data_IF_585220662298
#
_entry.id   IF_585220662298
#
_cell.length_a   1.000
_cell.length_b   1.000
_cell.length_c   1.000
_cell.angle_alpha   90.00
_cell.angle_beta   90.00
_cell.angle_gamma   90.00
#
_symmetry.space_group_name_H-M   'P 1'
#
loop_
_entity.id
_entity.type
_entity.pdbx_description
1 polymer ?
#
# COMPACT_ATOMS: atom_id res chain seq x y z
N UNK A 1 -25.86 -12.95 17.56
CA UNK A 1 -26.10 -13.51 16.56
C UNK A 1 -25.59 -12.88 15.35
N UNK A 2 -26.20 -11.22 14.89
CA UNK A 2 -25.38 -10.77 13.58
C UNK A 2 -23.76 -10.79 13.61
N UNK A 3 -23.09 -10.48 14.64
CA UNK A 3 -22.10 -10.11 14.63
C UNK A 3 -21.05 -11.44 14.80
N UNK A 4 -21.73 -12.84 14.92
CA UNK A 4 -20.96 -14.02 14.66
C UNK A 4 -21.48 -14.85 13.25
N UNK A 5 -22.33 -14.51 13.20
CA UNK A 5 -23.33 -14.39 11.41
C UNK A 5 -22.22 -14.16 10.04
N UNK A 6 -21.98 -12.80 10.93
CA UNK A 6 -21.10 -11.70 9.64
C UNK A 6 -19.44 -12.50 9.61
N UNK A 7 -18.94 -12.77 10.62
CA UNK A 7 -17.56 -13.17 10.33
C UNK A 7 -16.76 -11.84 10.75
N UNK A 8 -17.68 -11.02 11.07
CA UNK A 8 -17.13 -9.16 11.42
C UNK A 8 -16.47 -8.98 12.95
N UNK A 9 -15.22 -8.19 12.66
CA UNK A 9 -15.08 -8.26 14.56
C UNK A 9 -15.92 -6.59 15.45
N UNK A 10 -16.39 -6.10 13.97
CA UNK A 10 -17.36 -4.99 14.51
C UNK A 10 -18.41 -4.79 13.42
N UNK A 11 -19.60 -4.19 14.36
CA UNK A 11 -20.91 -4.42 13.78
C UNK A 11 -21.17 -2.71 14.09
N UNK A 12 -21.59 -1.82 12.94
CA UNK A 12 -22.11 -0.35 13.26
C UNK A 12 -23.73 -0.59 13.51
N UNK A 13 -24.05 -0.25 13.50
CA UNK A 13 -25.76 0.39 13.73
C UNK A 13 -26.55 0.92 12.91
N UNK A 14 -25.38 1.96 12.74
CA UNK A 14 -25.93 3.40 11.82
C UNK A 14 -25.63 3.05 10.23
N UNK A 15 -24.91 2.12 10.11
CA UNK A 15 -24.22 1.73 8.74
C UNK A 15 -23.08 0.35 9.13
N UNK A 16 -24.18 -0.55 8.26
CA UNK A 16 -23.74 -1.71 8.18
C UNK A 16 -22.04 -1.94 7.97
N UNK A 17 -21.23 -0.95 6.80
CA UNK A 17 -19.87 -0.59 6.56
C UNK A 17 -19.07 -0.09 7.38
N UNK A 18 -19.79 0.54 7.79
CA UNK A 18 -18.44 1.87 8.79
C UNK A 18 -17.59 1.25 9.84
N UNK A 19 -16.73 1.23 9.75
CA UNK A 19 -15.83 1.10 10.78
C UNK A 19 -15.15 1.61 11.85
N UNK A 20 -14.85 1.40 12.97
CA UNK A 20 -13.71 1.97 14.01
C UNK A 20 -12.66 2.07 13.54
N UNK A 21 -12.27 3.46 13.11
CA UNK A 21 -11.18 4.14 12.61
C UNK A 21 -10.44 4.84 13.55
N UNK A 22 -9.31 4.65 13.83
CA UNK A 22 -8.07 5.71 14.77
C UNK A 22 -8.14 7.05 14.03
N UNK A 23 -8.62 7.69 14.32
CA UNK A 23 -8.31 9.39 13.35
C UNK A 23 -7.03 9.96 14.10
N UNK A 24 -6.96 9.87 15.74
CA UNK A 24 -5.46 10.40 16.04
C UNK A 24 -5.61 9.70 17.85
N UNK A 25 -4.09 8.90 18.03
CA UNK A 25 -4.00 8.07 19.43
C UNK A 25 -5.13 7.36 19.26
N UNK A 26 -5.31 7.58 20.55
CA UNK A 26 -6.82 6.85 21.25
C UNK A 26 -8.01 7.58 20.94
N UNK A 27 -8.49 8.32 19.96
CA UNK A 27 -10.11 8.61 19.21
C UNK A 27 -10.73 7.78 18.37
N UNK A 28 -10.99 7.33 18.69
CA UNK A 28 -12.02 6.23 17.44
C UNK A 28 -13.05 6.64 17.35
N UNK A 29 -13.49 6.84 15.78
CA UNK A 29 -14.92 6.79 15.57
C UNK A 29 -15.33 6.18 14.27
N UNK A 30 -16.15 6.21 14.52
CA UNK A 30 -17.23 4.78 13.67
C UNK A 30 -17.09 6.14 11.88
N UNK A 31 -16.51 5.27 11.26
CA UNK A 31 -16.50 6.24 9.84
C UNK A 31 -16.32 5.29 8.46
N UNK A 32 -15.71 5.75 8.11
CA UNK A 32 -14.67 4.97 6.23
C UNK A 32 -13.39 5.93 6.06
N UNK A 33 -12.35 4.55 5.83
CA UNK A 33 -11.51 5.37 6.53
C UNK A 33 -10.85 5.54 4.68
N UNK A 34 -10.92 6.31 4.14
CA UNK A 34 -10.46 7.39 2.49
C UNK A 34 -9.37 6.84 2.19
N UNK A 35 -9.23 5.85 1.01
CA UNK A 35 -7.39 5.85 0.42
C UNK A 35 -7.42 6.56 -0.97
N UNK A 36 -6.84 7.30 -1.25
CA UNK A 36 -6.89 8.19 -2.21
C UNK A 36 -5.44 8.22 -2.93
N UNK A 37 -5.31 7.81 -4.44
CA UNK A 37 -3.86 7.94 -5.24
C UNK A 37 -4.39 9.54 -6.24
N UNK A 38 -2.88 10.22 -6.03
CA UNK A 38 -2.43 11.78 -6.20
C UNK A 38 -1.31 11.97 -7.05
N UNK A 39 -1.56 12.29 -8.54
CA UNK A 39 -0.66 12.89 -9.14
C UNK A 39 0.30 13.88 -8.48
N UNK A 40 1.78 13.71 -8.75
CA UNK A 40 2.88 14.24 -7.89
C UNK A 40 3.24 15.20 -8.72
N UNK A 41 2.72 15.52 -9.98
CA UNK A 41 3.09 16.96 -10.64
C UNK A 41 2.05 18.07 -10.61
N UNK A 42 1.02 17.92 -10.66
CA UNK A 42 -0.07 19.03 -10.30
C UNK A 42 -1.08 18.96 -9.50
N UNK A 43 -0.94 17.97 -8.34
CA UNK A 43 -1.27 17.24 -7.29
C UNK A 43 -2.99 16.80 -7.52
N UNK A 44 -3.35 16.72 -8.91
CA UNK A 44 -4.62 15.95 -8.52
C UNK A 44 -4.89 14.88 -8.58
N UNK A 45 -6.26 14.89 -7.65
CA UNK A 45 -6.52 13.35 -7.61
C UNK A 45 -6.97 12.46 -8.61
N UNK A 46 -6.39 11.08 -8.50
CA UNK A 46 -6.33 10.19 -9.72
C UNK A 46 -7.60 8.96 -9.25
N UNK A 47 -7.26 8.57 -8.27
CA UNK A 47 -8.57 7.81 -7.69
C UNK A 47 -8.43 7.54 -6.02
N UNK A 48 -9.75 6.41 -5.73
CA UNK A 48 -10.04 6.51 -4.31
C UNK A 48 -10.84 5.44 -3.84
N UNK A 49 -10.88 5.20 -2.54
CA UNK A 49 -11.16 3.85 -2.21
C UNK A 49 -11.60 4.04 -0.88
N UNK A 50 -12.83 3.84 -0.24
CA UNK A 50 -13.63 3.58 1.00
C UNK A 50 -12.66 2.95 1.81
N UNK A 51 -11.70 2.31 1.27
CA UNK A 51 -10.79 1.49 2.11
C UNK A 51 -11.00 0.31 2.73
N UNK A 52 -10.22 -0.27 3.88
CA UNK A 52 -10.46 -1.32 4.94
C UNK A 52 -10.47 -0.57 6.40
N UNK A 53 -10.57 -1.09 7.50
CA UNK A 53 -10.27 -0.74 8.35
C UNK A 53 -9.10 -0.22 8.72
N UNK A 54 -7.86 -0.42 8.04
CA UNK A 54 -6.55 -0.35 7.94
C UNK A 54 -6.00 0.05 6.42
N UNK A 55 -4.63 0.72 6.67
CA UNK A 55 -4.07 0.92 5.01
C UNK A 55 -3.54 -0.13 4.50
N UNK A 56 -3.31 -1.58 5.47
CA UNK A 56 -2.25 -2.26 5.66
C UNK A 56 -2.43 -3.25 3.76
N UNK A 57 -3.71 -2.94 3.73
CA UNK A 57 -4.12 -4.11 2.38
C UNK A 57 -4.50 -3.18 1.39
N UNK A 58 -4.04 -1.18 0.92
CA UNK A 58 -4.90 -0.99 -0.07
C UNK A 58 -3.58 -0.48 -0.94
N UNK A 59 -2.18 -0.59 -0.30
CA UNK A 59 -1.24 -0.17 -1.50
C UNK A 59 -1.60 -0.74 -3.30
N UNK A 60 -1.39 -1.63 -3.16
CA UNK A 60 -1.64 -2.55 -4.36
C UNK A 60 -3.00 -2.13 -5.12
N UNK A 61 -4.15 -2.78 -4.55
CA UNK A 61 -5.37 -2.12 -5.56
C UNK A 61 -5.11 -0.94 -6.18
N UNK A 62 -4.97 0.26 -5.25
CA UNK A 62 -4.87 1.73 -5.79
C UNK A 62 -3.83 2.02 -6.48
N UNK A 63 -2.58 1.00 -6.43
CA UNK A 63 -2.07 1.56 -7.59
C UNK A 63 -2.05 0.97 -8.75
N UNK A 64 -2.49 0.02 -8.98
CA UNK A 64 -2.56 -0.85 -10.01
C UNK A 64 -4.32 -0.30 -10.96
N UNK A 65 -5.24 0.24 -10.31
CA UNK A 65 -5.87 0.67 -10.66
C UNK A 65 -5.90 2.55 -11.20
N UNK A 66 -4.71 3.11 -10.42
CA UNK A 66 -4.13 4.65 -10.98
C UNK A 66 -3.19 4.43 -12.19
N UNK A 67 -2.42 2.68 -12.27
CA UNK A 67 -2.25 2.71 -13.41
C UNK A 67 -2.70 1.99 -14.50
N UNK A 68 -4.09 1.63 -14.59
CA UNK A 68 -4.96 1.04 -15.62
C UNK A 68 -5.62 2.99 -16.10
N UNK A 69 -6.28 3.45 -15.00
CA UNK A 69 -7.13 4.95 -15.30
C UNK A 69 -6.27 5.78 -15.74
N UNK A 70 -4.58 5.56 -15.77
CA UNK A 70 -3.55 6.61 -16.16
C UNK A 70 -2.87 5.97 -17.93
N UNK A 71 -3.53 4.83 -17.68
CA UNK A 71 -3.30 4.03 -18.99
C UNK A 71 -1.49 3.90 -19.32
N UNK A 72 -0.89 3.97 -18.06
CA UNK A 72 0.76 4.28 -18.74
C UNK A 72 1.24 2.45 -18.15
N UNK A 73 2.27 2.60 -19.17
CA UNK A 73 3.22 1.33 -18.77
C UNK A 73 3.98 0.78 -17.46
N UNK A 74 4.47 1.85 -16.89
CA UNK A 74 5.27 1.74 -15.74
C UNK A 74 5.21 3.25 -14.39
N UNK A 75 4.79 3.36 -13.72
CA UNK A 75 4.52 4.15 -12.76
C UNK A 75 5.86 4.22 -11.47
N UNK A 76 5.76 5.25 -10.58
CA UNK A 76 6.52 5.02 -9.43
C UNK A 76 5.35 5.76 -8.86
N UNK A 77 5.57 5.20 -7.36
CA UNK A 77 4.37 5.35 -6.34
C UNK A 77 5.21 5.34 -4.09
N UNK A 78 4.60 6.30 -4.26
CA UNK A 78 5.16 7.10 -3.19
C UNK A 78 3.99 6.89 -1.69
N UNK A 79 4.43 5.58 -0.36
CA UNK A 79 3.42 5.81 0.51
C UNK A 79 4.29 6.17 1.75
N UNK A 80 2.80 6.03 2.71
CA UNK A 80 3.02 6.14 3.88
C UNK A 80 3.07 4.42 4.45
N UNK A 81 4.48 4.71 5.55
CA UNK A 81 4.52 3.28 6.63
C UNK A 81 3.63 2.51 6.62
N UNK A 82 1.68 2.79 6.54
CA UNK A 82 0.72 1.94 6.95
C UNK A 82 0.73 1.27 5.92
N UNK A 83 1.41 1.22 4.45
CA UNK A 83 0.98 0.66 2.96
C UNK A 83 2.30 -0.63 2.85
N UNK A 84 2.98 -0.28 4.06
CA UNK A 84 4.33 -1.36 3.61
C UNK A 84 3.86 -2.50 4.03
N UNK A 85 3.73 -3.57 3.10
CA UNK A 85 3.40 -4.53 2.88
C UNK A 85 4.32 -5.31 1.88
N UNK A 86 4.92 -6.49 2.46
CA UNK A 86 5.91 -7.60 0.90
C UNK A 86 4.83 -8.09 -0.11
N UNK A 87 3.41 -8.53 -0.15
CA UNK A 87 2.44 -8.94 -1.23
C UNK A 87 2.39 -7.98 -2.24
N UNK A 88 2.22 -6.88 -1.40
CA UNK A 88 1.53 -5.72 -2.09
C UNK A 88 2.71 -4.80 -2.93
N UNK A 89 3.92 -5.09 -2.18
CA UNK A 89 5.37 -4.55 -3.14
C UNK A 89 5.96 -5.25 -3.86
N UNK A 90 5.37 -6.75 -3.63
CA UNK A 90 5.62 -7.64 -4.94
C UNK A 90 4.74 -7.22 -6.13
N UNK A 91 3.39 -7.24 -5.79
CA UNK A 91 2.36 -7.28 -6.48
C UNK A 91 2.70 -6.21 -7.67
N UNK A 92 2.91 -5.00 -6.98
CA UNK A 92 3.14 -3.62 -7.53
C UNK A 92 4.18 -3.96 -8.68
N UNK A 93 5.94 -4.79 -8.11
CA UNK A 93 6.82 -4.77 -8.91
C UNK A 93 6.58 -5.66 -10.03
N UNK A 94 5.55 -6.82 -10.26
CA UNK A 94 5.47 -7.59 -11.04
C UNK A 94 4.54 -6.78 -12.12
N UNK A 95 4.02 -5.74 -11.88
CA UNK A 95 3.39 -4.73 -12.79
C UNK A 95 3.84 -3.49 -12.51
N UNK A 96 5.40 -3.59 -12.92
CA UNK A 96 6.07 -2.29 -13.25
C UNK A 96 5.89 -1.12 -12.76
N UNK A 97 5.10 -1.36 -11.31
CA UNK A 97 5.05 -0.04 -10.65
C UNK A 97 6.34 0.07 -9.83
N UNK A 98 7.20 0.92 -9.76
CA UNK A 98 8.56 0.82 -8.96
C UNK A 98 7.66 1.63 -6.94
N UNK A 99 8.17 1.03 -6.34
CA UNK A 99 6.94 1.72 -4.78
C UNK A 99 8.65 2.15 -3.72
N UNK A 100 7.71 2.89 -3.69
CA UNK A 100 9.12 3.98 -1.86
C UNK A 100 7.65 3.72 -0.97
N UNK A 101 7.97 2.83 -0.14
CA UNK A 101 7.23 2.74 1.01
C UNK A 101 8.37 3.22 2.19
N UNK A 102 8.18 3.43 3.37
CA UNK A 102 8.80 3.40 4.84
C UNK A 102 9.39 1.62 4.80
N UNK A 103 10.52 1.69 5.09
CA UNK A 103 11.04 0.30 5.82
C UNK A 103 10.23 -0.27 6.82
N UNK A 104 9.62 -1.27 7.23
CA UNK A 104 9.34 -1.51 8.18
C UNK A 104 10.10 -2.50 9.06
N UNK A 105 10.73 -2.14 10.72
CA UNK A 105 11.60 -2.82 10.84
C UNK A 105 11.00 -4.46 11.17
N UNK A 106 12.36 -5.06 11.13
CA UNK A 106 11.92 -6.39 11.34
C UNK A 106 11.43 -6.67 12.61
N UNK A 107 10.23 -7.57 12.90
CA UNK A 107 9.57 -7.70 14.10
C UNK A 107 10.63 -8.68 14.73
N UNK A 108 12.16 -8.57 15.08
CA UNK A 108 12.54 -9.65 15.78
C UNK A 108 12.12 -9.32 17.47
N UNK A 109 12.27 -10.68 17.96
CA UNK A 109 11.65 -10.36 19.50
C UNK A 109 12.83 -10.02 20.14
N UNK A 110 12.79 -8.81 21.04
CA UNK A 110 13.71 -8.43 21.53
C UNK A 110 14.48 -9.55 23.41
N UNK A 111 14.63 -10.41 23.00
CA UNK A 111 15.25 -10.99 23.75
C UNK A 111 16.45 -11.31 23.93
N UNK A 112 17.38 -10.39 23.45
CA UNK A 112 18.61 -10.53 24.10
C UNK A 112 19.14 -11.42 22.87
N UNK A 113 18.81 -11.92 22.38
CA UNK A 113 19.49 -13.13 21.34
C UNK A 113 20.03 -12.27 19.68
N UNK A 114 20.87 -12.80 19.31
CA UNK A 114 21.29 -12.40 17.95
C UNK A 114 20.20 -12.10 16.69
N UNK A 115 19.87 -11.21 16.81
CA UNK A 115 18.66 -10.28 15.42
C UNK A 115 19.25 -11.44 13.90
N UNK A 116 17.90 -11.62 13.37
CA UNK A 116 18.42 -11.72 11.89
C UNK A 116 18.89 -11.11 10.78
N UNK A 117 19.03 -9.65 11.03
CA UNK A 117 19.73 -8.69 10.31
C UNK A 117 21.17 -8.76 10.88
N UNK A 118 21.30 -9.60 11.66
CA UNK A 118 23.16 -10.15 11.56
C UNK A 118 23.58 -11.60 10.56
N UNK A 119 22.47 -11.72 10.42
CA UNK A 119 22.33 -13.16 9.42
C UNK A 119 22.27 -12.63 7.95
N UNK A 120 23.55 -12.68 7.02
CA UNK A 120 23.72 -12.39 5.42
C UNK A 120 23.13 -13.43 5.17
N UNK A 121 22.31 -12.91 3.78
CA UNK A 121 21.57 -13.27 2.99
C UNK A 121 22.31 -13.56 2.13
N UNK A 122 22.35 -14.60 1.00
CA UNK A 122 23.11 -14.76 -0.10
C UNK A 122 22.60 -15.67 -0.65
N UNK A 123 21.76 -14.80 -1.99
CA UNK A 123 21.07 -14.20 -3.41
C UNK A 123 21.60 -15.68 -4.51
N UNK A 124 22.68 -15.66 -4.69
CA UNK A 124 22.98 -16.44 -5.50
C UNK A 124 23.00 -17.84 -5.35
N UNK A 125 23.45 -18.21 -4.13
CA UNK A 125 23.16 -19.49 -3.64
C UNK A 125 22.26 -20.06 -2.57
N UNK A 126 20.96 -19.28 -2.80
CA UNK A 126 20.30 -18.56 -1.51
C UNK A 126 20.30 -19.96 -0.42
N UNK A 127 21.13 -19.01 0.13
CA UNK A 127 21.52 -19.83 1.97
C UNK A 127 21.89 -18.31 2.75
N UNK A 128 22.15 -18.47 4.27
CA UNK A 128 22.51 -17.60 5.03
C UNK A 128 23.24 -17.90 5.98
N UNK A 129 24.55 -17.50 5.82
CA UNK A 129 26.19 -17.09 6.50
C UNK A 129 25.66 -16.40 8.26
N UNK A 130 25.80 -17.13 8.55
CA UNK A 130 25.76 -17.02 10.81
C UNK A 130 26.97 -16.15 11.27
N UNK A 131 26.67 -15.58 12.14
CA UNK A 131 27.69 -14.59 13.02
C UNK A 131 29.17 -15.84 13.22
N UNK A 132 28.63 -17.33 13.35
CA UNK A 132 29.58 -17.56 13.60
C UNK A 132 30.29 -18.88 11.86
N UNK A 133 30.05 -18.06 11.25
CA UNK A 133 30.29 -18.07 9.89
C UNK A 133 29.77 -19.47 9.03
N UNK A 134 29.05 -20.53 10.08
CA UNK A 134 27.67 -21.77 9.20
C UNK A 134 27.36 -21.21 8.57
N UNK A 135 26.83 -21.92 7.24
CA UNK A 135 26.15 -21.83 6.26
C UNK A 135 24.87 -22.60 6.63
N UNK A 136 23.60 -22.08 6.49
CA UNK A 136 22.29 -22.31 6.75
C UNK A 136 21.75 -22.60 5.42
N UNK A 137 21.33 -23.65 5.02
CA UNK A 137 20.68 -24.14 3.57
C UNK A 137 18.92 -24.48 3.91
N UNK A 138 18.27 -24.40 3.08
CA UNK A 138 17.12 -24.43 2.73
C UNK A 138 16.87 -25.92 1.91
N UNK A 139 15.17 -26.51 1.79
CA UNK A 139 14.90 -27.93 1.95
C UNK A 139 13.83 -27.28 0.51
N UNK A 140 14.11 -26.06 0.01
CA UNK A 140 13.11 -25.60 -0.74
C UNK A 140 11.62 -25.38 -0.36
N UNK A 141 11.37 -26.25 0.22
CA UNK A 141 10.17 -26.29 0.56
C UNK A 141 9.52 -24.81 1.20
N UNK A 142 7.99 -24.33 0.78
CA UNK A 142 7.40 -23.11 1.37
C UNK A 142 6.38 -23.35 2.22
N UNK A 143 6.49 -23.37 3.83
CA UNK A 143 5.89 -23.32 4.47
C UNK A 143 4.52 -22.26 4.28
N UNK A 144 3.83 -23.00 4.29
CA UNK A 144 2.12 -21.86 4.15
C UNK A 144 1.91 -21.79 5.70
N UNK A 145 1.69 -20.40 6.52
CA UNK A 145 1.46 -20.41 8.03
C UNK A 145 0.22 -19.19 7.66
N UNK A 146 -0.96 -19.50 7.82
CA UNK A 146 -2.22 -18.41 8.30
C UNK A 146 -1.92 -17.34 7.15
N UNK A 147 -1.24 -16.48 7.82
CA UNK A 147 -1.16 -15.43 6.90
C UNK A 147 0.28 -14.68 6.09
N UNK A 148 0.99 -16.00 6.17
CA UNK A 148 2.93 -15.66 5.63
C UNK A 148 2.89 -17.14 4.89
N UNK A 149 3.73 -16.66 3.71
CA UNK A 149 4.14 -18.02 3.13
C UNK A 149 5.90 -18.04 3.33
N UNK A 150 6.53 -19.10 3.91
CA UNK A 150 7.71 -18.80 4.77
C UNK A 150 9.11 -19.90 3.77
N UNK A 151 10.22 -19.65 3.40
CA UNK A 151 11.28 -20.87 3.37
C UNK A 151 11.86 -20.80 4.81
N UNK A 152 12.51 -21.92 5.22
CA UNK A 152 13.01 -22.73 6.27
C UNK A 152 14.46 -22.35 5.98
N UNK A 153 15.34 -22.20 6.47
CA UNK A 153 17.02 -22.55 6.40
C UNK A 153 17.52 -22.17 7.95
N UNK A 154 18.14 -23.64 8.14
CA UNK A 154 18.86 -23.97 8.89
C UNK A 154 20.06 -24.95 9.01
N UNK A 155 21.05 -25.57 9.93
CA UNK A 155 21.82 -26.07 9.63
C UNK A 155 22.64 -26.66 11.01
N UNK A 156 23.09 -27.68 10.77
CA UNK A 156 23.82 -29.09 11.58
C UNK A 156 25.24 -28.51 12.29
N UNK A 157 25.47 -27.45 11.78
CA UNK A 157 26.71 -26.69 12.58
C UNK A 157 26.46 -26.42 13.83
N UNK A 158 25.06 -25.93 14.48
CA UNK A 158 24.58 -25.71 15.87
C UNK A 158 24.76 -27.06 16.66
N UNK A 159 24.58 -27.50 16.96
CA UNK A 159 25.19 -28.88 17.50
C UNK A 159 25.97 -28.33 18.78
N UNK A 160 27.58 -28.35 17.88
CA UNK A 160 28.71 -27.78 18.91
C UNK A 160 29.17 -26.20 18.61
N UNK A 161 28.58 -25.51 18.61
CA UNK A 161 28.50 -23.94 18.50
C UNK A 161 28.77 -23.76 19.55
N UNK A 162 29.70 -22.94 19.91
CA UNK A 162 30.85 -21.98 21.11
C UNK A 162 29.59 -20.85 21.26
N UNK A 163 28.81 -20.10 20.03
CA UNK A 163 27.69 -19.13 19.87
C UNK A 163 26.66 -19.28 20.68
N UNK A 164 25.72 -20.17 20.51
CA UNK A 164 24.56 -20.62 20.68
C UNK A 164 24.09 -20.19 21.42
N UNK A 165 24.55 -19.77 22.78
CA UNK A 165 23.77 -19.42 23.74
C UNK A 165 23.29 -17.89 23.79
N UNK A 166 23.93 -17.18 22.68
CA UNK A 166 23.61 -15.75 22.18
C UNK A 166 23.07 -15.91 21.31
N UNK A 167 22.55 -17.22 20.17
CA UNK A 167 22.15 -17.22 18.61
C UNK A 167 20.67 -17.36 18.89
N UNK A 168 20.15 -18.92 20.02
CA UNK A 168 19.37 -19.28 20.08
C UNK A 168 19.26 -20.28 21.20
N UNK A 169 17.68 -20.42 22.11
CA UNK A 169 17.48 -21.78 22.64
C UNK A 169 16.93 -22.54 22.55
N UNK A 170 16.39 -23.02 20.91
CA UNK A 170 16.23 -24.08 20.01
C UNK A 170 17.01 -25.24 20.59
N UNK A 171 16.75 -26.36 20.90
CA UNK A 171 17.31 -27.72 20.88
C UNK A 171 17.51 -27.92 19.73
N UNK A 172 17.13 -27.68 18.43
CA UNK A 172 17.34 -28.07 17.16
C UNK A 172 18.40 -26.95 16.58
N UNK A 173 18.92 -25.87 16.90
CA UNK A 173 19.32 -24.82 16.36
C UNK A 173 18.77 -23.50 15.98
N UNK A 174 19.12 -22.92 15.53
CA UNK A 174 18.73 -21.89 14.85
C UNK A 174 17.93 -21.75 13.77
N UNK A 175 16.39 -21.74 13.59
CA UNK A 175 15.72 -21.32 12.42
C UNK A 175 15.90 -20.08 11.95
N UNK A 176 15.95 -19.68 10.79
CA UNK A 176 15.61 -18.27 9.54
C UNK A 176 14.54 -18.71 8.69
N UNK A 177 13.18 -17.95 9.50
CA UNK A 177 12.19 -18.01 7.89
C UNK A 177 12.51 -16.80 6.86
N UNK A 178 12.34 -17.08 6.23
CA UNK A 178 12.63 -15.80 4.71
C UNK A 178 11.10 -15.93 4.36
N UNK A 179 10.53 -14.72 4.30
CA UNK A 179 9.13 -14.33 3.87
C UNK A 179 9.38 -14.69 2.29
N UNK A 180 8.48 -15.13 1.08
CA UNK A 180 8.42 -15.28 -0.15
C UNK A 180 8.26 -13.79 -0.72
N UNK A 181 8.47 -12.89 -0.39
CA UNK A 181 8.29 -11.54 -0.60
C UNK A 181 9.58 -10.61 -0.05
N UNK A 182 10.00 -11.06 1.03
CA UNK A 182 11.45 -10.26 1.32
C UNK A 182 12.38 -9.64 0.54
N UNK A 183 12.48 -10.09 -0.65
CA UNK A 183 13.21 -9.39 -1.58
C UNK A 183 12.68 -8.27 -1.91
N UNK A 184 11.27 -8.43 -2.46
CA UNK A 184 10.93 -6.74 -3.06
C UNK A 184 10.83 -5.99 -1.71
N UNK A 185 10.87 -6.32 -0.18
CA UNK A 185 10.71 -5.63 1.01
C UNK A 185 12.24 -4.70 0.85
N UNK A 186 13.37 -5.67 0.77
CA UNK A 186 14.58 -5.05 1.01
C UNK A 186 15.10 -4.24 -0.43
N UNK A 187 14.32 -4.56 -1.68
CA UNK A 187 14.69 -3.62 -2.79
C UNK A 187 14.06 -2.12 -2.06
N UNK A 188 12.61 -2.43 -2.06
CA UNK A 188 12.13 -1.03 -2.12
C UNK A 188 12.89 -0.36 -0.72
N UNK A 189 13.51 -1.30 0.66
CA UNK A 189 14.49 -0.49 1.42
C UNK A 189 15.33 0.64 1.16
N UNK A 190 16.29 -0.39 0.42
CA UNK A 190 17.25 0.18 -0.57
C UNK A 190 17.06 1.28 -1.25
N UNK A 191 15.77 1.45 -2.22
CA UNK A 191 15.70 2.16 -3.21
C UNK A 191 15.29 3.67 -2.36
N UNK A 192 14.24 3.23 -0.93
CA UNK A 192 13.88 4.51 0.05
C UNK A 192 15.63 5.16 0.62
N UNK A 193 16.19 4.56 1.24
CA UNK A 193 17.32 4.43 1.74
C UNK A 193 18.39 5.15 0.74
N UNK A 194 18.69 5.22 -0.36
CA UNK A 194 19.54 5.46 -1.50
C UNK A 194 18.92 6.99 -1.83
N UNK A 195 17.06 7.35 -1.95
CA UNK A 195 16.47 8.22 -2.42
C UNK A 195 15.94 8.82 -1.52
N UNK A 196 16.47 9.14 -0.06
CA UNK A 196 15.74 9.78 1.08
C UNK A 196 15.18 11.31 0.59
N UNK A 197 15.59 12.29 -0.17
CA UNK A 197 15.44 13.02 -0.83
C UNK A 197 14.00 12.97 -1.39
N UNK A 198 13.61 12.02 -2.82
CA UNK A 198 12.30 11.98 -3.70
C UNK A 198 11.60 10.97 -2.68
N UNK A 199 11.37 10.25 -1.60
CA UNK A 199 10.77 10.01 -0.66
C UNK A 199 9.97 10.76 0.09
N UNK A 200 11.32 11.84 0.61
CA UNK A 200 10.23 13.07 1.54
C UNK A 200 9.40 13.74 0.64
N UNK A 201 8.90 13.37 -0.70
CA UNK A 201 7.62 14.46 -1.18
C UNK A 201 6.81 13.39 -1.08
N UNK A 202 6.63 12.75 -0.39
CA UNK A 202 5.13 12.07 -0.11
C UNK A 202 4.12 13.01 1.07
N UNK A 203 4.95 13.19 1.18
CA UNK A 203 4.46 14.74 2.57
C UNK A 203 3.27 15.87 1.72
N UNK A 204 4.09 15.92 0.62
CA UNK A 204 3.84 17.59 -0.12
C UNK A 204 2.90 16.53 -1.39
N UNK A 205 2.62 15.76 -1.21
CA UNK A 205 2.17 15.24 -2.78
C UNK A 205 0.40 14.97 -1.91
N UNK A 206 0.25 14.54 -0.99
CA UNK A 206 -1.36 14.00 -0.32
C UNK A 206 -1.55 15.04 0.47
N UNK A 207 -0.76 15.55 1.67
CA UNK A 207 -1.40 15.94 2.61
C UNK A 207 -2.15 17.71 2.74
N UNK A 208 -1.65 18.12 1.09
CA UNK A 208 -2.08 19.53 1.28
C UNK A 208 -4.20 19.47 0.64
N UNK A 209 -3.91 18.17 -0.47
CA UNK A 209 -5.30 17.87 -0.53
C UNK A 209 -6.34 17.52 0.20
N UNK A 210 -5.66 16.78 0.91
CA UNK A 210 -7.03 17.07 2.15
C UNK A 210 -6.78 17.70 3.26
N UNK A 211 -5.70 18.34 3.40
CA UNK A 211 -5.95 20.14 4.17
C UNK A 211 -6.82 20.46 4.18
N UNK A 212 -7.12 21.12 1.74
CA UNK A 212 -8.53 21.60 1.79
C UNK A 212 -9.47 21.22 1.59
N UNK A 213 -9.43 20.13 1.83
CA UNK A 213 -10.91 18.94 1.81
C UNK A 213 -11.50 19.18 3.34
N UNK A 214 -10.22 18.75 4.30
CA UNK A 214 -10.72 18.48 5.70
C UNK A 214 -10.79 20.24 6.37
N UNK A 215 -10.04 21.10 6.22
CA UNK A 215 -9.81 22.29 6.85
C UNK A 215 -10.43 23.29 6.24
N UNK A 216 -10.34 23.49 5.04
CA UNK A 216 -10.74 24.68 4.13
C UNK A 216 -12.21 24.64 3.72
N UNK A 217 -12.44 23.47 3.42
CA UNK A 217 -14.10 23.39 2.88
C UNK A 217 -14.81 22.63 4.26
N UNK A 218 -14.38 22.10 5.17
CA UNK A 218 -15.23 21.15 6.09
C UNK A 218 -15.93 19.79 5.81
N UNK A 219 -14.83 19.41 4.81
CA UNK A 219 -15.30 17.90 4.87
C UNK A 219 -14.92 16.80 4.94
N UNK A 220 -15.40 16.98 6.62
CA UNK A 220 -14.92 16.06 7.29
C UNK A 220 -16.01 14.71 7.92
N UNK A 221 -17.21 14.46 7.41
CA UNK A 221 -18.56 14.00 7.36
C UNK A 221 -18.73 13.83 5.68
N UNK A 222 -19.23 12.58 5.43
CA UNK A 222 -20.41 12.14 3.87
C UNK A 222 -21.93 12.08 4.88
N UNK A 223 -22.86 12.63 3.44
CA UNK A 223 -24.20 12.30 4.12
C UNK A 223 -24.47 11.39 3.35
N UNK A 224 -24.19 9.93 3.09
CA UNK A 224 -24.58 8.96 2.68
C UNK A 224 -24.10 8.28 3.39
N UNK A 225 -24.60 6.93 3.21
CA UNK A 225 -24.25 5.49 3.63
C UNK A 225 -24.04 4.17 2.83
N UNK A 226 -22.86 3.68 3.54
CA UNK A 226 -22.61 2.36 2.50
C UNK A 226 -21.81 2.82 1.57
N UNK A 227 -20.62 1.55 1.22
CA UNK A 227 -19.35 2.34 0.68
C UNK A 227 -19.84 2.78 -0.76
N UNK A 228 -20.74 2.39 -1.53
CA UNK A 228 -20.75 3.14 -3.02
C UNK A 228 -21.30 4.61 -2.81
N UNK A 229 -22.31 5.08 -1.94
CA UNK A 229 -22.90 5.79 -2.04
C UNK A 229 -21.75 7.04 -1.15
N UNK A 230 -21.31 6.82 -0.41
CA UNK A 230 -19.75 7.33 0.60
C UNK A 230 -19.03 7.62 -0.82
N UNK A 231 -18.44 6.64 -1.15
CA UNK A 231 -17.46 7.18 -2.51
C UNK A 231 -17.82 8.35 -3.32
N UNK A 232 -19.48 7.86 -3.78
CA UNK A 232 -20.06 9.26 -4.52
C UNK A 232 -19.87 10.41 -3.52
N UNK A 233 -20.10 10.63 -2.59
CA UNK A 233 -19.72 11.75 -2.03
C UNK A 233 -18.21 12.15 -2.09
N UNK A 234 -17.07 11.18 -1.62
CA UNK A 234 -16.02 11.92 -2.04
C UNK A 234 -15.76 12.11 -3.53
N UNK A 235 -15.63 11.13 -4.53
CA UNK A 235 -15.76 11.38 -5.97
C UNK A 235 -16.26 12.89 -6.09
N UNK A 236 -17.32 13.46 -5.75
CA UNK A 236 -17.74 14.55 -5.70
C UNK A 236 -16.82 15.80 -5.77
N UNK A 237 -16.35 15.43 -3.70
CA UNK A 237 -15.32 16.83 -3.69
C UNK A 237 -14.36 16.41 -4.27
N UNK A 238 -13.58 15.36 -4.05
CA UNK A 238 -12.15 15.48 -5.57
C UNK A 238 -12.23 15.77 -6.12
N UNK A 239 -13.55 16.00 -7.45
CA UNK A 239 -13.81 16.20 -8.98
C UNK A 239 -13.92 18.20 -8.48
N UNK A 240 -14.27 18.49 -7.77
CA UNK A 240 -14.78 20.09 -7.18
C UNK A 240 -13.09 20.62 -7.28
N UNK A 241 -12.38 19.71 -5.98
CA UNK A 241 -10.85 19.93 -5.95
C UNK A 241 -9.77 19.85 -7.14
N UNK A 242 -10.49 19.08 -8.29
CA UNK A 242 -9.10 18.96 -9.24
C UNK A 242 -9.66 20.16 -10.11
N UNK A 243 -10.97 20.36 -10.31
CA UNK A 243 -11.12 21.66 -11.52
C UNK A 243 -10.99 22.93 -10.82
N UNK A 244 -11.17 23.38 -9.60
CA UNK A 244 -10.13 23.88 -8.78
C UNK A 244 -8.88 24.22 -9.22
N UNK A 245 -8.45 22.99 -9.11
CA UNK A 245 -7.03 23.00 -9.37
C UNK A 245 -6.41 23.08 -11.09
N UNK A 246 -7.28 22.85 -11.86
CA UNK A 246 -7.03 23.31 -13.40
C UNK A 246 -7.28 24.22 -13.95
N UNK A 247 -8.24 25.47 -12.97
CA UNK A 247 -8.18 26.09 -13.26
C UNK A 247 -7.42 27.28 -12.86
N UNK A 248 -6.56 26.82 -11.44
CA UNK A 248 -5.23 27.61 -11.53
C UNK A 248 -3.82 26.59 -12.38
N UNK A 249 -3.62 26.04 -12.82
CA UNK A 249 -2.95 25.37 -13.52
C UNK A 249 -2.99 26.01 -15.62
N UNK A 250 -3.94 25.91 -15.52
CA UNK A 250 -4.89 26.55 -17.24
C UNK A 250 -4.92 28.01 -17.41
N UNK A 251 -6.07 28.40 -16.35
CA UNK A 251 -6.48 29.54 -16.57
C UNK A 251 -8.25 28.94 -16.71
N UNK A 252 -9.09 29.89 -16.50
CA UNK A 252 -10.37 29.31 -17.09
C UNK A 252 -10.99 29.29 -18.09
N UNK A 253 -10.37 30.09 -18.88
CA UNK A 253 -10.91 30.09 -20.27
C UNK A 253 -9.97 28.72 -21.16
N UNK A 254 -8.81 28.42 -20.65
CA UNK A 254 -7.98 27.40 -21.20
C UNK A 254 -8.87 26.40 -21.05
N UNK A 255 -9.32 26.18 -19.59
CA UNK A 255 -9.87 25.24 -19.18
C UNK A 255 -11.25 24.87 -19.86
N UNK A 256 -12.05 26.11 -19.95
CA UNK A 256 -13.21 26.08 -20.78
C UNK A 256 -13.17 25.61 -22.06
N UNK A 257 -12.12 26.30 -22.44
CA UNK A 257 -11.92 25.39 -23.79
C UNK A 257 -12.17 24.05 -23.99
N UNK A 258 -10.80 23.85 -23.36
CA UNK A 258 -10.45 21.72 -23.09
C UNK A 258 -11.13 21.35 -23.29
N UNK A 259 -12.36 21.51 -21.72
CA UNK A 259 -13.76 20.99 -21.78
C UNK A 259 -15.05 20.84 -23.02
N UNK A 260 -14.77 21.40 -23.90
CA UNK A 260 -15.75 21.78 -24.97
C UNK A 260 -15.15 20.96 -26.09
N UNK A 261 -13.70 21.02 -25.95
CA UNK A 261 -13.35 19.83 -27.09
C UNK A 261 -13.32 18.44 -26.77
N UNK A 262 -13.29 18.23 -25.16
CA UNK A 262 -13.26 16.74 -24.94
C UNK A 262 -14.92 16.34 -25.22
N UNK A 263 -16.09 17.34 -25.16
CA UNK A 263 -17.38 16.92 -25.12
C UNK A 263 -17.37 16.50 -26.50
N UNK A 264 -17.22 17.14 -27.57
CA UNK A 264 -17.06 17.25 -28.96
C UNK A 264 -16.15 15.61 -29.22
N UNK A 265 -15.25 15.06 -28.50
CA UNK A 265 -14.50 13.88 -28.22
C UNK A 265 -15.53 12.50 -28.37
N UNK A 266 -16.06 12.83 -26.70
CA UNK A 266 -17.35 12.18 -26.12
C UNK A 266 -18.24 11.88 -27.00
N UNK A 267 -18.93 12.83 -28.18
CA UNK A 267 -20.09 12.36 -28.90
C UNK A 267 -19.39 11.96 -30.22
N UNK A 268 -18.44 12.28 -30.46
CA UNK A 268 -17.90 11.73 -31.58
C UNK A 268 -17.41 9.94 -31.56
N UNK A 269 -17.07 9.75 -30.05
CA UNK A 269 -17.02 8.49 -29.97
C UNK A 269 -17.88 7.99 -29.33
N UNK A 270 -18.75 8.47 -28.89
CA UNK A 270 -20.92 7.53 -28.93
C UNK A 270 -21.35 7.72 -29.88
N UNK A 271 -20.97 8.17 -30.51
CA UNK A 271 -21.65 8.36 -32.00
C UNK A 271 -20.85 7.04 -33.26
N UNK A 272 -19.98 6.90 -32.82
CA UNK A 272 -19.05 5.81 -33.62
C UNK A 272 -19.21 4.36 -32.95
N UNK A 273 -19.54 4.52 -31.35
CA UNK A 273 -20.45 3.29 -30.74
C UNK A 273 -21.55 2.72 -30.80
N UNK A 274 -22.40 3.96 -31.13
CA UNK A 274 -24.02 3.74 -31.67
C UNK A 274 -24.29 3.38 -33.16
N UNK A 275 -23.30 3.61 -34.21
CA UNK A 275 -23.13 3.21 -35.46
C UNK A 275 -22.76 1.58 -35.52
N UNK A 276 -21.60 1.30 -34.55
CA UNK A 276 -20.94 -0.17 -34.25
C UNK A 276 -22.29 -1.31 -33.76
N UNK A 277 -23.12 -0.62 -33.00
CA UNK A 277 -24.20 -1.80 -32.10
C UNK A 277 -25.68 -1.77 -33.21
N UNK A 278 -25.46 -1.03 -34.52
CA UNK A 278 -26.54 -1.00 -35.58
C UNK A 278 -26.58 -1.67 -36.64
N UNK A 279 -25.42 -2.66 -36.52
CA UNK A 279 -25.08 -4.35 -37.11
C UNK A 279 -25.64 -5.41 -36.54
#
# INVERSE_FOLDING_TARGET
KELLDSGETQISKTGPDAKSVVLHRNVVNVGYNIQSGCDSKHKLFVNNDTGRVNDTHALAEMALDAKALLEVKKMDTLTDKGYTTGVHIDTCTKNNITTYSSPKAHSSQNNGLYDMQIFKYDKENDTYTCPAGAILTTNGNICKKRKHRVKRYNTKACQGCKQRSKCTTNKKGRFIERSIYQEALEENEKRVTQNPGYYKLRQQITEHQFGTLKRQWGFIFTLMKGKENVLSDVNLMMMCYNLRRLMSIFDVNKLKSRLKSLVLYFFAKYGLIRANLCF
#
